data_IF_475735902757
#
_entry.id   IF_475735902757
#
_cell.length_a   1.000
_cell.length_b   1.000
_cell.length_c   1.000
_cell.angle_alpha   90.00
_cell.angle_beta   90.00
_cell.angle_gamma   90.00
#
_symmetry.space_group_name_H-M   'P 1'
#
loop_
_entity.id
_entity.type
_entity.pdbx_description
1 polymer ?
#
# COMPACT_ATOMS: atom_id res chain seq x y z
N UNK A 1 -13.41 21.75 10.93
CA UNK A 1 -12.70 21.04 11.83
C UNK A 1 -11.77 22.32 12.61
N UNK A 2 -10.93 22.86 11.41
CA UNK A 2 -9.68 23.22 12.26
C UNK A 2 -10.34 24.54 13.56
N UNK A 3 -10.96 25.53 13.04
CA UNK A 3 -11.21 26.42 13.60
C UNK A 3 -12.25 25.85 15.21
N UNK A 4 -12.78 24.61 14.82
CA UNK A 4 -13.60 23.76 15.90
C UNK A 4 -13.06 23.22 16.65
N UNK A 5 -11.67 22.93 16.50
CA UNK A 5 -10.58 22.41 17.52
C UNK A 5 -9.87 23.97 18.11
N UNK A 6 -9.38 24.82 17.53
CA UNK A 6 -9.04 25.80 18.13
C UNK A 6 -10.07 26.37 19.52
N UNK A 7 -11.57 26.66 19.12
CA UNK A 7 -12.51 26.91 19.91
C UNK A 7 -12.27 26.18 20.85
N UNK A 8 -12.49 25.02 20.63
CA UNK A 8 -12.39 23.74 21.93
C UNK A 8 -11.39 23.71 22.90
N UNK A 9 -10.53 24.30 22.47
CA UNK A 9 -9.10 24.28 23.20
C UNK A 9 -9.07 25.79 24.15
N UNK A 10 -9.63 27.01 23.29
CA UNK A 10 -9.69 28.11 23.95
C UNK A 10 -11.00 27.87 25.07
N UNK A 11 -11.95 27.42 24.34
CA UNK A 11 -13.31 26.96 25.64
C UNK A 11 -12.19 26.33 27.09
N UNK A 12 -11.48 25.50 26.71
CA UNK A 12 -11.14 25.06 27.89
C UNK A 12 -9.76 25.07 28.43
N UNK A 13 -9.20 26.26 27.96
CA UNK A 13 -8.63 27.55 28.59
C UNK A 13 -9.74 28.55 29.91
N UNK A 14 -10.82 28.90 29.01
CA UNK A 14 -11.49 29.73 29.43
C UNK A 14 -12.29 29.04 30.70
N UNK A 15 -12.48 27.60 30.65
CA UNK A 15 -13.09 26.60 31.91
C UNK A 15 -12.35 26.53 32.71
N UNK A 16 -10.90 26.59 32.87
CA UNK A 16 -9.89 25.96 33.28
C UNK A 16 -9.35 24.30 33.48
N UNK A 17 -10.15 23.92 32.73
CA UNK A 17 -9.62 22.23 32.15
C UNK A 17 -8.39 22.24 31.54
N UNK A 18 -8.12 23.13 31.27
CA UNK A 18 -6.63 23.32 30.52
C UNK A 18 -6.06 24.46 31.37
N UNK A 19 -4.58 24.10 31.96
CA UNK A 19 -3.94 25.37 32.09
C UNK A 19 -3.25 26.30 31.25
N UNK A 20 -2.92 27.43 31.18
CA UNK A 20 -2.57 28.41 30.00
C UNK A 20 -0.96 28.13 30.10
N UNK A 21 -0.43 27.48 31.27
CA UNK A 21 0.99 27.34 31.18
C UNK A 21 1.08 25.78 30.72
N UNK A 22 0.40 25.04 30.24
CA UNK A 22 0.47 23.91 29.53
C UNK A 22 0.27 24.50 28.41
N UNK A 23 -0.56 25.23 27.98
CA UNK A 23 -0.67 25.52 26.66
C UNK A 23 0.61 26.19 26.45
N UNK A 24 0.97 27.29 27.06
CA UNK A 24 2.26 27.95 26.24
C UNK A 24 3.49 26.93 26.60
N UNK A 25 3.87 26.08 27.20
CA UNK A 25 4.78 24.70 27.68
C UNK A 25 4.28 24.12 26.43
N UNK A 26 3.48 23.53 25.82
CA UNK A 26 3.09 23.30 23.86
C UNK A 26 4.14 23.92 23.08
N UNK A 27 2.70 25.26 23.12
CA UNK A 27 3.29 26.05 21.72
C UNK A 27 5.24 26.33 22.19
N UNK A 28 5.52 26.36 23.13
CA UNK A 28 7.05 26.57 23.34
C UNK A 28 7.98 25.82 22.90
N UNK A 29 7.65 24.02 22.90
CA UNK A 29 7.91 22.98 22.13
C UNK A 29 7.98 23.13 20.76
N UNK A 30 6.65 23.38 20.18
CA UNK A 30 6.47 23.74 18.28
C UNK A 30 7.29 24.37 18.44
N UNK A 31 7.35 25.70 18.83
CA UNK A 31 8.47 26.81 18.23
C UNK A 31 10.20 26.62 18.14
N UNK A 32 10.71 25.66 19.25
CA UNK A 32 11.71 25.23 19.57
C UNK A 32 12.10 24.35 18.03
N UNK A 33 10.99 23.31 17.89
CA UNK A 33 11.15 22.41 17.00
C UNK A 33 11.18 23.34 15.36
N UNK A 34 10.50 24.55 15.45
CA UNK A 34 10.70 24.78 13.97
C UNK A 34 11.70 25.95 13.80
N UNK A 35 12.59 26.53 15.35
CA UNK A 35 13.54 26.90 15.16
C UNK A 35 14.56 25.82 14.77
N UNK A 36 14.62 24.96 15.07
CA UNK A 36 15.82 23.81 15.02
C UNK A 36 15.64 23.28 13.64
N UNK A 37 14.45 23.11 13.29
CA UNK A 37 14.43 23.12 11.65
C UNK A 37 14.88 24.13 10.54
N UNK A 38 14.44 25.74 11.30
CA UNK A 38 14.68 26.67 10.28
C UNK A 38 16.11 26.83 10.12
N UNK A 39 17.06 26.40 11.30
CA UNK A 39 18.53 26.40 11.44
C UNK A 39 19.14 25.26 10.45
N UNK A 40 18.54 24.62 10.26
CA UNK A 40 19.37 23.62 9.84
C UNK A 40 18.69 23.08 7.87
N UNK A 41 17.86 24.31 7.57
CA UNK A 41 17.56 23.85 6.26
C UNK A 41 18.52 24.28 4.97
N UNK A 42 19.58 23.39 5.13
CA UNK A 42 20.59 23.64 3.75
C UNK A 42 19.53 22.91 2.85
N UNK A 43 20.37 23.56 1.49
CA UNK A 43 18.95 23.32 0.13
C UNK A 43 19.09 21.79 -0.39
N UNK A 44 17.67 21.43 -0.95
CA UNK A 44 16.92 20.22 -0.94
C UNK A 44 18.66 19.65 -1.56
N UNK A 45 18.91 18.32 -1.12
CA UNK A 45 19.41 17.23 -1.59
C UNK A 45 18.86 17.06 -3.16
N UNK A 46 19.83 16.53 -3.88
CA UNK A 46 18.92 15.84 -5.28
C UNK A 46 18.31 14.59 -5.12
N UNK A 47 17.54 14.43 -5.86
CA UNK A 47 16.41 13.24 -5.77
C UNK A 47 17.25 12.21 -6.11
N UNK A 48 18.12 11.74 -4.99
CA UNK A 48 18.48 10.13 -5.17
C UNK A 48 17.63 9.03 -5.56
N UNK A 49 18.32 7.97 -5.89
CA UNK A 49 17.85 5.98 -6.25
C UNK A 49 17.30 5.75 -4.62
N UNK A 50 17.80 6.41 -3.60
CA UNK A 50 17.64 5.61 -1.70
C UNK A 50 16.39 4.66 -1.82
N UNK A 51 15.32 5.65 -2.59
CA UNK A 51 14.11 4.96 -1.77
C UNK A 51 13.81 3.68 -2.95
N UNK A 52 14.53 3.97 -4.44
CA UNK A 52 14.34 2.41 -5.53
C UNK A 52 15.21 1.79 -4.64
N UNK A 53 16.52 1.64 -3.67
CA UNK A 53 17.08 1.18 -3.96
C UNK A 53 16.82 0.28 -2.32
N UNK A 54 16.52 0.75 -1.35
CA UNK A 54 15.29 0.31 -0.42
C UNK A 54 14.25 -0.53 -0.96
N UNK A 55 13.37 -0.27 -1.68
CA UNK A 55 12.76 -1.00 -2.14
C UNK A 55 13.02 -2.35 -2.66
N UNK A 56 14.18 -2.39 -3.78
CA UNK A 56 14.77 -3.82 -4.21
C UNK A 56 15.49 -4.78 -2.94
N UNK A 57 15.95 -4.18 -2.30
CA UNK A 57 16.30 -4.43 -0.98
C UNK A 57 15.18 -5.25 0.10
N UNK A 58 13.98 -4.89 0.37
CA UNK A 58 12.82 -5.45 1.10
C UNK A 58 12.28 -6.19 0.11
N UNK A 59 12.17 -6.59 -0.94
CA UNK A 59 11.65 -7.31 -1.26
C UNK A 59 11.96 -8.96 -0.93
N UNK A 60 10.87 -9.66 -0.77
CA UNK A 60 10.75 -11.01 -0.16
C UNK A 60 9.65 -11.80 -1.47
N UNK A 61 10.46 -12.95 -1.93
CA UNK A 61 9.76 -13.29 -3.05
C UNK A 61 9.82 -14.88 -2.62
N UNK A 62 8.57 -15.92 -2.70
CA UNK A 62 8.43 -16.97 -2.41
C UNK A 62 8.01 -18.03 -3.63
N UNK A 63 8.35 -19.15 -4.02
CA UNK A 63 7.82 -20.00 -5.09
C UNK A 63 8.13 -19.33 -6.47
N UNK A 64 7.06 -19.77 -7.44
CA UNK A 64 7.28 -19.48 -8.80
C UNK A 64 6.48 -18.28 -9.16
N UNK A 65 7.38 -16.92 -8.70
CA UNK A 65 7.12 -15.68 -8.67
C UNK A 65 6.88 -15.11 -10.83
N UNK A 66 7.19 -15.43 -11.65
CA UNK A 66 7.85 -15.19 -12.74
C UNK A 66 6.37 -15.14 -13.78
N UNK A 67 5.77 -14.44 -13.91
CA UNK A 67 4.40 -13.78 -15.17
C UNK A 67 5.51 -13.88 -16.83
N UNK A 68 3.78 -14.82 -17.44
CA UNK A 68 4.69 -14.87 -18.67
C UNK A 68 3.89 -13.38 -19.48
N UNK A 69 3.69 -12.99 -20.84
CA UNK A 69 3.43 -12.07 -21.70
C UNK A 69 2.46 -11.28 -21.33
N UNK A 70 1.65 -12.60 -20.82
CA UNK A 70 0.13 -11.55 -20.51
C UNK A 70 -0.58 -11.83 -18.84
N UNK A 71 -1.27 -11.06 -18.73
CA UNK A 71 -1.15 -11.20 -16.63
C UNK A 71 -2.59 -10.19 -16.63
N UNK A 72 -3.46 -11.15 -15.59
CA UNK A 72 -4.34 -10.82 -15.00
C UNK A 72 -4.18 -10.22 -13.66
N UNK A 73 -4.25 -8.56 -13.28
CA UNK A 73 -4.09 -8.54 -11.99
C UNK A 73 -4.82 -8.31 -11.42
N UNK A 74 -5.72 -8.84 -9.96
CA UNK A 74 -7.05 -8.37 -9.41
C UNK A 74 -6.37 -7.87 -8.45
N UNK A 75 -6.91 -6.42 -8.36
CA UNK A 75 -6.14 -5.61 -6.83
C UNK A 75 -7.25 -5.37 -6.12
N UNK A 76 -7.48 -5.83 -4.84
CA UNK A 76 -8.23 -6.15 -3.88
C UNK A 76 -7.92 -4.18 -3.48
N UNK A 77 -9.39 -3.67 -3.23
CA UNK A 77 -9.37 -2.40 -3.02
C UNK A 77 -8.88 -2.70 -1.85
N UNK A 78 -8.13 -1.37 -1.23
CA UNK A 78 -8.50 -0.69 0.07
C UNK A 78 -8.95 1.00 0.27
N UNK A 79 -9.55 1.22 1.39
CA UNK A 79 -9.72 2.43 1.58
C UNK A 79 -8.82 3.17 2.04
N UNK A 80 -8.70 4.35 1.18
CA UNK A 80 -7.44 4.77 1.54
C UNK A 80 -7.50 6.14 3.10
N UNK A 81 -6.38 6.22 3.35
CA UNK A 81 -7.33 7.14 5.06
C UNK A 81 -7.01 8.34 4.90
N UNK A 82 -7.83 9.11 5.20
CA UNK A 82 -7.50 10.78 5.33
C UNK A 82 -6.18 11.25 5.06
N UNK A 83 -5.19 10.84 5.41
CA UNK A 83 -3.67 11.05 5.28
C UNK A 83 -2.79 10.86 4.04
N UNK A 84 -3.74 9.38 3.86
CA UNK A 84 -2.92 8.96 2.22
C UNK A 84 -3.63 9.45 1.34
N UNK A 85 -4.79 9.83 1.12
CA UNK A 85 -5.85 10.29 -0.16
C UNK A 85 -5.84 9.35 -1.14
N UNK A 86 -6.24 9.78 -2.08
CA UNK A 86 -6.02 8.61 -2.76
C UNK A 86 -5.12 9.00 -4.04
N UNK A 87 -4.07 8.14 -3.57
CA UNK A 87 -2.72 7.76 -4.66
C UNK A 87 -3.01 6.29 -5.12
N UNK A 88 -2.67 6.67 -6.40
CA UNK A 88 -2.37 5.09 -7.36
C UNK A 88 -1.17 4.30 -6.86
N UNK A 89 -1.80 3.18 -6.69
CA UNK A 89 -0.85 1.89 -6.22
C UNK A 89 -1.27 0.82 -6.67
N UNK A 90 -0.08 -0.59 -6.62
CA UNK A 90 -0.48 -1.63 -7.12
C UNK A 90 0.41 -2.14 -8.33
N UNK A 91 0.86 -3.02 -8.80
CA UNK A 91 1.95 -3.65 -9.52
C UNK A 91 1.54 -3.83 -10.98
N UNK A 92 0.23 -3.35 -11.70
CA UNK A 92 -0.02 -3.39 -13.03
C UNK A 92 0.40 -2.25 -14.01
N UNK A 93 0.66 -1.07 -13.76
CA UNK A 93 1.45 0.06 -14.17
C UNK A 93 2.42 -0.57 -14.62
N UNK A 94 3.12 -0.90 -13.17
CA UNK A 94 4.88 -0.92 -13.27
C UNK A 94 4.77 -2.34 -14.36
N UNK A 95 4.03 -3.59 -14.41
CA UNK A 95 4.57 -4.59 -15.09
C UNK A 95 4.01 -4.27 -16.46
N UNK A 96 3.22 -3.18 -16.81
CA UNK A 96 3.18 -3.01 -17.87
C UNK A 96 4.23 -1.84 -18.89
N UNK A 97 4.73 -1.30 -17.58
CA UNK A 97 5.86 -0.40 -18.12
C UNK A 97 7.40 -1.49 -18.84
N UNK A 98 6.95 -2.77 -18.18
CA UNK A 98 7.80 -3.62 -18.54
C UNK A 98 7.27 -4.58 -19.61
N UNK A 99 6.73 -4.32 -20.69
CA UNK A 99 6.01 -4.82 -21.51
C UNK A 99 5.17 -6.24 -21.23
N UNK A 100 4.61 -6.35 -20.56
CA UNK A 100 3.83 -7.34 -20.10
C UNK A 100 2.21 -6.55 -20.24
N UNK A 101 1.14 -7.09 -20.87
CA UNK A 101 -0.22 -6.70 -21.72
C UNK A 101 -0.49 -7.50 -20.31
N UNK A 102 -1.24 -6.13 -19.70
CA UNK A 102 -1.96 -6.10 -18.12
C UNK A 102 -3.71 -5.87 -18.57
N UNK A 103 -4.34 -6.75 -18.00
CA UNK A 103 -5.89 -6.57 -17.62
C UNK A 103 -5.69 -6.42 -16.29
N UNK A 104 -6.25 -5.17 -15.48
CA UNK A 104 -6.39 -4.96 -14.35
C UNK A 104 -7.70 -4.86 -13.62
N UNK A 105 -8.23 -5.13 -12.49
CA UNK A 105 -9.18 -5.37 -12.45
C UNK A 105 -9.42 -5.26 -10.89
N UNK A 106 -10.15 -3.69 -10.56
CA UNK A 106 -10.17 -3.24 -9.09
C UNK A 106 -11.12 -4.27 -8.39
N UNK A 107 -10.89 -5.37 -7.23
CA UNK A 107 -12.00 -6.01 -6.83
C UNK A 107 -12.50 -5.44 -5.40
N UNK A 108 -14.05 -5.42 -5.59
CA UNK A 108 -15.01 -5.28 -4.95
C UNK A 108 -15.12 -6.72 -4.70
N UNK A 109 -14.98 -7.13 -3.48
CA UNK A 109 -15.33 -8.56 -2.96
C UNK A 109 -17.05 -8.23 -2.45
N UNK A 110 -17.53 -7.64 -2.10
CA UNK A 110 -18.89 -7.21 -2.46
C UNK A 110 -19.57 -7.38 -3.78
N UNK A 111 -19.10 -7.12 -4.63
CA UNK A 111 -20.12 -6.51 -5.75
C UNK A 111 -19.10 -7.72 -6.52
N UNK A 112 -17.91 -8.30 -6.80
CA UNK A 112 -17.52 -9.23 -7.89
C UNK A 112 -17.70 -10.45 -7.72
N UNK A 113 -18.15 -11.46 -8.82
CA UNK A 113 -18.24 -12.61 -8.51
C UNK A 113 -17.56 -13.26 -9.12
N UNK A 114 -16.44 -14.52 -8.09
CA UNK A 114 -15.16 -15.46 -8.21
C UNK A 114 -15.35 -16.21 -9.30
N UNK A 115 -16.31 -16.44 -10.31
CA UNK A 115 -16.35 -17.35 -11.28
C UNK A 115 -16.33 -16.16 -12.21
N UNK A 116 -16.81 -15.22 -12.52
CA UNK A 116 -16.49 -13.75 -13.68
C UNK A 116 -14.96 -13.20 -13.20
N UNK A 117 -14.42 -13.51 -12.27
CA UNK A 117 -12.83 -13.10 -12.16
C UNK A 117 -11.70 -14.37 -12.59
N UNK A 118 -12.21 -15.49 -12.69
CA UNK A 118 -11.52 -16.67 -12.76
C UNK A 118 -11.87 -16.77 -14.52
N UNK A 119 -12.65 -16.30 -15.07
CA UNK A 119 -12.73 -16.39 -16.47
C UNK A 119 -12.35 -15.07 -17.05
N UNK A 120 -12.17 -14.06 -16.66
CA UNK A 120 -11.19 -13.02 -17.03
C UNK A 120 -10.20 -13.36 -17.08
N UNK A 121 -9.49 -13.85 -16.02
CA UNK A 121 -7.71 -14.72 -15.52
C UNK A 121 -7.33 -15.71 -16.41
N UNK A 122 -8.58 -16.21 -17.39
CA UNK A 122 -8.20 -17.65 -18.25
C UNK A 122 -7.53 -17.10 -19.20
N UNK A 123 -6.42 -18.20 -18.97
CA UNK A 123 -4.96 -18.07 -20.40
C UNK A 123 -3.99 -17.30 -19.83
N UNK A 124 -4.06 -16.52 -18.76
CA UNK A 124 -3.19 -15.75 -18.11
C UNK A 124 -1.99 -15.74 -16.95
N UNK A 125 -1.36 -15.00 -16.46
CA UNK A 125 -0.67 -15.04 -15.04
C UNK A 125 -1.38 -14.52 -14.19
N UNK A 126 -2.30 -15.17 -13.40
CA UNK A 126 -3.14 -14.88 -12.30
C UNK A 126 -2.20 -13.69 -10.87
N UNK A 127 -2.57 -12.33 -11.25
CA UNK A 127 -1.46 -11.76 -9.89
C UNK A 127 -2.92 -11.09 -8.99
N UNK A 128 -2.88 -11.31 -7.80
CA UNK A 128 -3.38 -10.98 -6.55
C UNK A 128 -2.47 -9.87 -5.98
N UNK A 129 -3.49 -8.89 -5.87
CA UNK A 129 -2.49 -7.89 -5.70
C UNK A 129 -3.43 -7.27 -3.75
N UNK A 130 -2.79 -7.34 -3.11
CA UNK A 130 -3.27 -6.80 -1.99
C UNK A 130 -2.63 -5.94 -0.72
N UNK A 131 -3.65 -5.01 -0.15
CA UNK A 131 -2.76 -4.68 1.11
C UNK A 131 -3.09 -4.72 1.97
N UNK A 132 -2.34 -4.68 2.94
CA UNK A 132 -2.63 -5.20 5.06
C UNK A 132 -4.00 -6.19 4.46
N UNK A 133 -3.96 -7.49 3.56
CA UNK A 133 -4.75 -8.45 3.88
C UNK A 133 -5.20 -8.64 5.28
N UNK A 134 -4.61 -8.60 6.21
CA UNK A 134 -4.44 -9.08 7.92
C UNK A 134 -5.65 -8.38 8.13
N UNK A 135 -5.83 -6.93 8.04
CA UNK A 135 -7.42 -6.15 7.64
C UNK A 135 -8.83 -6.03 7.48
N UNK A 136 -8.11 -7.23 6.48
CA UNK A 136 -9.65 -7.39 5.23
C UNK A 136 -10.30 -8.64 5.52
N UNK A 137 -10.79 -9.42 6.32
CA UNK A 137 -10.94 -10.95 6.06
C UNK A 137 -12.40 -11.15 5.18
N UNK A 138 -12.89 -10.23 4.48
CA UNK A 138 -14.04 -10.67 3.53
C UNK A 138 -12.60 -10.61 1.97
N UNK A 139 -12.21 -9.94 2.28
CA UNK A 139 -10.80 -9.95 0.93
C UNK A 139 -9.90 -10.84 0.96
N UNK A 140 -9.49 -11.57 2.28
CA UNK A 140 -8.40 -12.85 2.05
C UNK A 140 -9.80 -13.95 2.01
N UNK A 141 -10.77 -14.11 2.19
CA UNK A 141 -11.82 -15.34 1.98
C UNK A 141 -11.59 -15.16 0.43
N UNK A 142 -11.72 -14.32 -0.05
CA UNK A 142 -12.12 -14.56 -1.70
C UNK A 142 -10.58 -14.85 -1.99
N UNK A 143 -9.36 -14.32 -1.74
CA UNK A 143 -7.91 -14.66 -1.93
C UNK A 143 -7.92 -16.08 -2.06
N UNK A 144 -8.59 -16.99 -1.07
CA UNK A 144 -8.65 -17.98 -0.51
C UNK A 144 -9.41 -19.24 -1.70
N UNK A 145 -10.46 -18.45 -1.94
CA UNK A 145 -11.44 -18.85 -3.08
C UNK A 145 -10.15 -19.42 -4.38
N UNK A 146 -10.09 -17.55 -4.60
CA UNK A 146 -8.82 -17.97 -5.81
C UNK A 146 -7.85 -18.62 -6.03
N UNK A 147 -7.14 -18.69 -4.56
CA UNK A 147 -5.71 -19.45 -5.21
C UNK A 147 -6.44 -21.21 -4.95
N UNK A 148 -7.19 -21.52 -4.08
CA UNK A 148 -8.00 -23.15 -3.90
C UNK A 148 -8.48 -23.48 -5.64
N UNK A 149 -8.31 -22.54 -6.84
CA UNK A 149 -9.02 -22.38 -8.46
C UNK A 149 -7.72 -22.51 -8.95
N UNK A 150 -6.96 -21.19 -8.59
CA UNK A 150 -5.86 -21.35 -8.99
C UNK A 150 -4.20 -21.40 -8.47
N UNK A 151 -4.03 -22.43 -8.27
CA UNK A 151 -2.94 -22.57 -6.90
C UNK A 151 -1.33 -21.74 -7.73
N UNK A 152 -1.50 -21.31 -8.71
CA UNK A 152 -0.35 -21.30 -10.05
C UNK A 152 -0.50 -19.80 -9.62
N UNK A 153 -1.44 -18.94 -9.39
CA UNK A 153 -1.49 -17.32 -8.70
C UNK A 153 -0.69 -16.90 -8.07
N UNK A 154 -0.29 -15.74 -8.19
CA UNK A 154 1.22 -15.26 -7.32
C UNK A 154 0.33 -13.89 -7.02
N UNK A 155 0.48 -14.08 -5.35
CA UNK A 155 0.30 -13.53 -4.77
C UNK A 155 0.95 -12.04 -4.08
N UNK A 156 0.61 -11.06 -4.32
CA UNK A 156 1.61 -9.82 -4.05
C UNK A 156 0.98 -9.14 -2.95
N UNK A 157 1.72 -9.09 -1.46
CA UNK A 157 1.47 -7.91 -0.66
C UNK A 157 1.89 -7.41 -0.36
N UNK A 158 1.52 -5.70 -0.82
CA UNK A 158 1.60 -4.37 -0.94
C UNK A 158 1.67 -3.70 0.51
N UNK A 159 1.18 -4.03 1.97
CA UNK A 159 1.13 -3.72 3.23
C UNK A 159 2.05 -4.46 4.22
N UNK A 160 1.52 -4.95 4.89
CA UNK A 160 2.26 -5.11 6.58
C UNK A 160 2.02 -6.79 6.21
N UNK A 161 3.17 -7.50 5.47
CA UNK A 161 2.97 -8.83 5.11
C UNK A 161 2.48 -9.94 6.77
N UNK A 162 1.94 -10.19 7.39
CA UNK A 162 1.72 -10.80 8.58
C UNK A 162 0.49 -11.61 8.57
N UNK A 163 -0.43 -11.40 7.20
CA UNK A 163 -1.04 -12.33 6.66
C UNK A 163 -0.52 -13.06 5.48
N UNK A 164 -0.39 -14.32 5.37
CA UNK A 164 -0.18 -15.41 4.25
C UNK A 164 -1.03 -16.28 4.25
N UNK A 165 -1.85 -15.96 3.20
CA UNK A 165 -2.86 -17.41 2.80
C UNK A 165 -1.69 -18.83 2.65
N UNK A 166 -2.57 -19.46 3.29
CA UNK A 166 -1.68 -20.80 3.08
C UNK A 166 -1.91 -21.68 1.62
N UNK A 167 -2.46 -21.29 0.87
CA UNK A 167 -2.61 -21.24 -0.36
C UNK A 167 -1.74 -20.54 -1.44
N UNK A 168 -1.22 -19.64 -0.78
CA UNK A 168 -0.55 -18.61 -1.67
C UNK A 168 0.90 -19.58 -1.71
N UNK A 169 1.21 -20.22 -2.81
CA UNK A 169 2.53 -21.23 -2.82
C UNK A 169 3.81 -20.06 -3.60
N UNK A 170 3.30 -18.96 -4.46
CA UNK A 170 4.09 -17.76 -4.50
C UNK A 170 3.42 -16.92 -4.08
N UNK A 171 4.21 -16.15 -3.57
CA UNK A 171 4.06 -15.08 -2.98
C UNK A 171 5.31 -14.06 -2.87
N UNK A 172 4.52 -12.66 -2.84
CA UNK A 172 5.60 -11.58 -3.10
C UNK A 172 5.37 -10.87 -1.58
N UNK A 173 6.63 -10.26 -0.69
CA UNK A 173 5.95 -8.98 0.18
C UNK A 173 6.66 -7.85 0.01
N UNK A 174 6.39 -6.91 -0.37
CA UNK A 174 7.19 -5.44 -0.67
C UNK A 174 7.35 -4.66 0.62
N UNK A 175 6.23 -5.05 1.69
CA UNK A 175 6.52 -3.78 2.67
C UNK A 175 6.04 -2.45 2.80
N UNK A 176 5.33 -2.13 0.98
CA UNK A 176 4.96 -0.73 1.02
C UNK A 176 4.42 -0.87 -0.15
N UNK A 177 3.17 0.40 -0.57
CA UNK A 177 2.82 0.47 -1.43
C UNK A 177 2.90 1.76 -2.57
N UNK A 178 4.29 2.16 -2.17
CA UNK A 178 4.14 3.11 -2.74
C UNK A 178 5.13 2.96 -4.30
N UNK A 179 5.00 3.64 -5.50
CA UNK A 179 5.60 3.19 -6.77
C UNK A 179 6.71 2.63 -6.43
N UNK A 180 7.73 3.34 -6.25
CA UNK A 180 9.07 2.54 -6.20
C UNK A 180 8.91 1.19 -5.46
N UNK A 181 8.13 0.15 -5.14
CA UNK A 181 7.64 -0.56 -3.99
C UNK A 181 6.76 -1.85 -5.39
N UNK A 182 6.19 -0.84 -6.24
CA UNK A 182 5.49 -1.86 -7.81
C UNK A 182 6.61 -1.90 -8.64
N UNK A 183 7.32 -1.18 -8.71
CA UNK A 183 8.54 -0.84 -9.50
C UNK A 183 9.55 -2.44 -9.20
N UNK A 184 9.61 -2.28 -7.85
CA UNK A 184 10.90 -3.48 -7.37
C UNK A 184 9.81 -4.89 -7.11
N UNK A 185 9.05 -4.74 -7.56
CA UNK A 185 7.61 -6.13 -7.59
C UNK A 185 7.78 -6.90 -8.85
N UNK A 186 7.84 -5.96 -9.92
CA UNK A 186 7.59 -5.86 -11.16
C UNK A 186 9.15 -6.77 -11.74
N UNK A 187 10.09 -6.02 -11.74
CA UNK A 187 11.59 -6.42 -11.62
C UNK A 187 11.30 -8.07 -11.25
N UNK A 188 10.67 -8.23 -10.00
CA UNK A 188 10.89 -9.53 -9.67
C UNK A 188 10.14 -10.53 -10.33
N UNK A 189 8.25 -10.09 -10.94
CA UNK A 189 7.97 -10.67 -11.58
C UNK A 189 7.86 -11.16 -13.09
N UNK A 190 9.03 -10.14 -13.64
CA UNK A 190 9.35 -9.96 -14.76
C UNK A 190 10.68 -9.58 -15.36
N UNK A 191 11.69 -10.41 -15.19
CA UNK A 191 13.16 -9.55 -15.36
C UNK A 191 13.05 -9.08 -16.79
#
# INVERSE_FOLDING_TARGET
MVDEIVDAVAAAVARGRLGESRLREAASRVDAVAAWRAARVGGVAPRGDAGAVAARLAIRAHGAVKVGPDAAVLRFESTASIAAGDVPWGVGGALAARGVRVTAVDVDPAAHDLAVLLDESNGRSLVLVVRDLHRRPEQAVMVDALLARRPDAILVEMGVPICRPRGAIAYIATHGSARVCAEAAAEVLRA
#
